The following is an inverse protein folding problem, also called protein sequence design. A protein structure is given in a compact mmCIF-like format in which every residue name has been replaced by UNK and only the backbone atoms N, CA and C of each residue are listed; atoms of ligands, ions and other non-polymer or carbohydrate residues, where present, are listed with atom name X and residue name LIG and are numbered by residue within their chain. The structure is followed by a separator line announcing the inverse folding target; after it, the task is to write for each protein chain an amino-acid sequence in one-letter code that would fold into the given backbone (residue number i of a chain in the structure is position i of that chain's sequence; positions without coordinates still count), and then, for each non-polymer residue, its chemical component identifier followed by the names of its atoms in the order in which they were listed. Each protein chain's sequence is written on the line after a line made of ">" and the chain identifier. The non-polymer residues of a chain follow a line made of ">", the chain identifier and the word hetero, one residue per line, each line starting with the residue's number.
data_IF_983820500680
#
_entry.id   IF_983820500680
#
_cell.length_a   1.000
_cell.length_b   1.000
_cell.length_c   1.000
_cell.angle_alpha   90.00
_cell.angle_beta   90.00
_cell.angle_gamma   90.00
#
_symmetry.space_group_name_H-M   'P 1'
#
loop_
_entity.id
_entity.type
_entity.pdbx_description
1 polymer ?
#
# COMPACT_ATOMS: atom_id res chain seq x y z
N UNK A 1 41.93 21.35 51.34
CA UNK A 1 42.44 22.68 50.60
C UNK A 1 42.72 22.49 49.55
N UNK A 2 42.27 23.70 48.89
CA UNK A 2 42.73 24.01 47.46
C UNK A 2 41.55 23.22 46.43
N UNK A 3 39.66 23.55 46.45
CA UNK A 3 39.50 24.69 45.85
C UNK A 3 39.59 25.05 44.40
N UNK A 4 39.20 25.26 43.84
CA UNK A 4 38.65 25.72 42.24
C UNK A 4 38.52 24.99 40.93
N UNK A 5 37.65 25.58 40.30
CA UNK A 5 36.29 26.05 40.04
C UNK A 5 36.25 25.84 38.81
N UNK A 6 34.78 25.70 38.75
CA UNK A 6 33.78 25.29 37.20
C UNK A 6 33.93 26.74 36.43
N UNK A 7 33.74 26.14 34.85
CA UNK A 7 33.76 27.02 33.91
C UNK A 7 32.52 26.82 33.25
N UNK A 8 31.57 26.92 33.15
CA UNK A 8 30.05 26.83 32.60
C UNK A 8 30.39 27.91 31.47
N UNK A 9 30.48 27.46 30.48
CA UNK A 9 30.23 28.35 29.43
C UNK A 9 28.69 28.19 28.67
N UNK A 10 27.62 28.72 29.47
CA UNK A 10 26.52 29.00 28.56
C UNK A 10 26.58 29.45 27.47
N UNK A 11 25.68 29.10 26.36
CA UNK A 11 25.44 29.11 25.17
C UNK A 11 24.27 30.68 24.94
N UNK A 12 24.26 31.82 25.30
CA UNK A 12 23.09 32.74 25.64
C UNK A 12 22.08 32.46 24.20
N UNK A 13 20.47 32.16 24.88
CA UNK A 13 19.79 32.50 23.75
C UNK A 13 19.29 34.25 23.39
N UNK A 14 19.98 34.58 22.22
CA UNK A 14 19.09 35.81 21.58
C UNK A 14 17.84 35.72 20.80
N UNK A 15 17.25 35.56 21.76
CA UNK A 15 15.34 35.89 20.89
C UNK A 15 15.22 37.26 20.26
N UNK A 16 15.32 37.21 18.91
CA UNK A 16 14.66 38.54 18.05
C UNK A 16 13.74 38.36 17.63
N UNK A 17 12.74 39.06 18.64
CA UNK A 17 11.35 39.67 17.84
C UNK A 17 11.38 40.23 16.74
N UNK A 18 10.86 39.36 15.42
CA UNK A 18 10.54 40.06 14.14
C UNK A 18 9.52 39.74 14.14
N UNK A 19 7.70 41.11 14.45
CA UNK A 19 6.82 41.30 13.56
C UNK A 19 7.30 41.89 12.01
N UNK A 20 6.81 41.28 11.19
CA UNK A 20 6.69 41.02 10.05
C UNK A 20 5.95 39.90 8.49
N UNK A 21 4.92 40.43 8.34
CA UNK A 21 4.32 39.36 7.70
C UNK A 21 5.25 38.96 6.51
N UNK A 22 5.69 37.68 6.25
CA UNK A 22 6.77 37.13 5.04
C UNK A 22 6.01 36.58 4.45
N UNK A 23 5.53 37.21 3.11
CA UNK A 23 4.60 36.44 2.18
C UNK A 23 5.63 35.53 1.34
N UNK A 24 4.66 34.21 1.63
CA UNK A 24 4.77 32.69 1.21
C UNK A 24 5.74 32.91 -0.11
N UNK A 25 6.94 33.00 -0.41
CA UNK A 25 7.92 33.15 -2.05
C UNK A 25 7.42 31.20 -2.16
N UNK A 26 6.67 30.99 -3.25
CA UNK A 26 6.15 30.19 -3.84
C UNK A 26 7.25 29.21 -4.62
N UNK A 27 8.38 29.99 -4.92
CA UNK A 27 9.74 29.49 -5.68
C UNK A 27 10.64 28.39 -4.71
N UNK A 28 10.07 27.82 -3.91
CA UNK A 28 10.77 26.93 -2.81
C UNK A 28 10.39 25.64 -3.09
N UNK A 29 9.64 25.47 -3.69
CA UNK A 29 8.68 23.77 -3.66
C UNK A 29 9.26 23.42 -4.61
N UNK A 30 10.66 23.69 -4.87
CA UNK A 30 11.08 22.90 -5.83
C UNK A 30 9.98 21.01 -5.60
N UNK A 31 9.88 20.34 -7.09
CA UNK A 31 9.21 18.87 -7.02
C UNK A 31 10.58 18.18 -6.85
N UNK A 32 10.08 17.61 -5.90
CA UNK A 32 11.37 16.10 -6.22
C UNK A 32 11.05 15.33 -7.28
N UNK A 33 12.41 15.39 -7.65
CA UNK A 33 12.29 15.03 -9.25
C UNK A 33 12.31 13.44 -8.91
N UNK A 34 12.01 12.66 -9.32
CA UNK A 34 11.78 11.51 -9.40
C UNK A 34 12.68 11.22 -10.61
N UNK A 35 14.18 10.30 -10.26
CA UNK A 35 14.96 9.94 -11.00
C UNK A 35 14.71 8.62 -12.38
N UNK A 36 13.57 8.66 -12.04
CA UNK A 36 13.09 7.18 -13.15
C UNK A 36 11.46 7.84 -13.74
N UNK A 37 11.93 8.80 -14.69
CA UNK A 37 11.16 9.41 -15.65
C UNK A 37 10.41 9.11 -16.64
N UNK A 38 9.30 7.98 -16.09
CA UNK A 38 7.58 7.53 -16.39
C UNK A 38 6.99 8.79 -15.78
N UNK A 39 6.42 9.90 -16.12
CA UNK A 39 5.37 10.68 -16.01
C UNK A 39 4.35 9.66 -15.36
N UNK A 40 4.33 9.70 -13.79
CA UNK A 40 3.06 9.02 -13.30
C UNK A 40 1.75 8.89 -13.03
N UNK A 41 1.72 9.03 -14.50
CA UNK A 41 -0.20 9.25 -14.86
C UNK A 41 0.13 8.22 -14.92
N UNK A 42 -1.76 7.61 -14.29
CA UNK A 42 -2.20 6.77 -14.18
C UNK A 42 -3.04 6.78 -15.48
N UNK A 43 -2.83 5.73 -16.57
CA UNK A 43 -3.61 5.74 -17.71
C UNK A 43 -5.10 5.97 -17.96
N UNK A 44 -5.15 6.54 -19.03
CA UNK A 44 -7.28 6.82 -19.15
C UNK A 44 -7.98 4.83 -18.63
N UNK A 45 -7.28 4.13 -19.40
CA UNK A 45 -7.80 2.58 -19.28
C UNK A 45 -8.11 2.28 -17.55
N UNK A 46 -7.27 2.78 -16.85
CA UNK A 46 -7.61 2.32 -14.50
C UNK A 46 -8.34 2.91 -14.36
N UNK A 47 -8.21 4.49 -14.57
CA UNK A 47 -9.12 5.49 -14.18
C UNK A 47 -10.89 4.76 -14.88
N UNK A 48 -10.93 4.12 -15.86
CA UNK A 48 -12.67 3.47 -16.57
C UNK A 48 -12.98 2.10 -15.79
N UNK A 49 -11.80 1.12 -15.68
CA UNK A 49 -11.75 -0.20 -15.64
C UNK A 49 -11.82 -0.32 -13.55
N UNK A 50 -11.20 0.74 -12.94
CA UNK A 50 -10.99 0.13 -11.60
C UNK A 50 -11.44 1.23 -10.91
N UNK A 51 -11.72 0.84 -9.49
CA UNK A 51 -11.91 1.57 -8.66
C UNK A 51 -11.32 1.82 -7.35
N UNK A 52 -10.99 2.30 -6.44
CA UNK A 52 -9.83 2.64 -5.82
C UNK A 52 -9.63 3.18 -4.45
N UNK A 53 -9.50 3.00 -3.36
CA UNK A 53 -9.74 3.59 -1.94
C UNK A 53 -8.01 3.33 -1.45
N UNK A 54 -8.27 4.68 -0.22
CA UNK A 54 -7.17 5.09 0.53
C UNK A 54 -7.44 4.48 1.44
N UNK A 55 -6.32 3.99 2.39
CA UNK A 55 -6.32 3.93 3.91
C UNK A 55 -5.55 4.36 4.51
N UNK A 56 -4.52 5.28 3.75
CA UNK A 56 -4.01 5.92 4.29
C UNK A 56 -3.17 5.61 5.51
N UNK A 57 -2.64 4.84 5.87
CA UNK A 57 -1.44 4.23 6.90
C UNK A 57 -0.07 4.24 5.94
N UNK A 58 0.35 4.75 6.54
CA UNK A 58 2.40 4.55 6.17
C UNK A 58 2.78 3.29 6.45
N UNK A 59 3.53 2.84 5.21
CA UNK A 59 3.92 0.89 4.82
C UNK A 59 5.64 1.18 4.93
N UNK A 60 6.39 0.18 5.43
CA UNK A 60 7.62 0.12 5.45
C UNK A 60 7.68 -0.36 3.92
N UNK A 61 8.64 0.56 2.82
CA UNK A 61 8.51 0.11 2.05
C UNK A 61 9.53 -1.19 1.54
N UNK A 62 10.49 -1.34 2.42
CA UNK A 62 10.98 -3.14 2.35
C UNK A 62 10.00 -4.12 2.66
N UNK A 63 8.85 -3.93 3.19
CA UNK A 63 7.84 -5.16 3.59
C UNK A 63 6.88 -4.92 1.98
N UNK A 64 6.89 -4.03 1.28
CA UNK A 64 6.07 -3.98 0.28
C UNK A 64 6.43 -4.62 -0.77
N UNK A 65 7.83 -4.50 -0.61
CA UNK A 65 8.78 -5.33 -1.99
C UNK A 65 9.10 -6.46 -1.84
N UNK A 66 8.92 -7.15 -0.10
CA UNK A 66 8.89 -8.22 0.08
C UNK A 66 7.97 -9.06 -0.69
N UNK A 67 6.77 -8.49 0.35
CA UNK A 67 5.09 -9.19 -0.22
C UNK A 67 5.21 -9.35 -1.37
N UNK A 68 5.30 -7.97 -2.31
CA UNK A 68 4.92 -7.88 -3.70
C UNK A 68 6.20 -9.17 -4.15
N UNK A 69 7.46 -9.77 -4.25
CA UNK A 69 8.30 -10.55 -4.31
C UNK A 69 7.50 -12.33 -4.04
N UNK A 70 7.22 -12.28 -2.92
CA UNK A 70 6.87 -13.37 -2.46
C UNK A 70 5.11 -13.66 -2.88
N UNK A 71 4.51 -12.77 -3.57
CA UNK A 71 3.21 -12.93 -4.16
C UNK A 71 3.57 -13.57 -5.70
N UNK A 72 4.91 -12.80 -6.05
CA UNK A 72 5.16 -13.30 -7.73
C UNK A 72 6.05 -14.46 -7.96
N UNK A 73 6.62 -14.99 -6.77
CA UNK A 73 6.86 -16.05 -6.74
C UNK A 73 6.22 -17.72 -7.08
N UNK A 74 5.27 -17.29 -5.38
CA UNK A 74 4.03 -17.90 -5.75
C UNK A 74 2.95 -17.82 -6.71
N UNK A 75 2.82 -17.10 -7.22
CA UNK A 75 2.79 -16.92 -9.03
C UNK A 75 3.13 -18.10 -9.99
N UNK A 76 4.19 -16.91 -9.78
CA UNK A 76 5.75 -18.00 -10.93
C UNK A 76 5.38 -19.61 -10.81
N UNK A 77 5.14 -20.02 -9.58
CA UNK A 77 5.46 -21.60 -9.34
C UNK A 77 4.04 -22.38 -9.59
N UNK A 78 2.91 -21.56 -10.73
CA UNK A 78 2.04 -21.86 -11.14
C UNK A 78 0.57 -22.01 -10.04
N UNK A 79 1.26 -21.69 -8.99
CA UNK A 79 -0.39 -21.09 -8.06
C UNK A 79 -1.21 -19.96 -8.59
N UNK A 80 -2.32 -20.58 -8.38
CA UNK A 80 -3.82 -19.70 -8.76
C UNK A 80 -4.48 -19.45 -7.65
N UNK A 81 -5.24 -17.94 -7.55
CA UNK A 81 -6.43 -17.74 -6.31
C UNK A 81 -7.42 -18.45 -6.21
N UNK A 82 -7.92 -19.15 -5.99
CA UNK A 82 -9.25 -20.14 -6.42
C UNK A 82 -10.39 -19.25 -6.41
N UNK A 83 -11.62 -19.24 -7.25
CA UNK A 83 -13.06 -18.64 -7.47
C UNK A 83 -13.18 -18.53 -6.12
N UNK A 84 -13.72 -17.34 -6.05
CA UNK A 84 -14.21 -16.93 -4.84
C UNK A 84 -13.49 -17.17 -3.35
N UNK A 85 -12.31 -16.79 -3.93
CA UNK A 85 -11.26 -16.93 -2.83
C UNK A 85 -10.52 -15.63 -2.62
N UNK A 86 -9.53 -15.78 -1.84
CA UNK A 86 -8.56 -14.84 -1.83
C UNK A 86 -7.11 -15.78 -1.23
N UNK A 87 -6.13 -14.55 -1.10
CA UNK A 87 -4.50 -15.19 -0.91
C UNK A 87 -3.86 -13.84 -0.34
N UNK A 88 -2.90 -14.32 0.84
CA UNK A 88 -2.73 -13.23 1.42
C UNK A 88 -1.06 -13.61 1.62
N UNK A 89 -0.35 -12.40 1.02
CA UNK A 89 1.26 -12.72 1.44
C UNK A 89 1.86 -11.72 2.42
N UNK A 90 2.60 -11.98 3.46
CA UNK A 90 2.98 -10.74 4.59
C UNK A 90 4.72 -10.77 4.50
N UNK A 91 5.09 -9.95 4.33
CA UNK A 91 6.45 -9.28 5.16
C UNK A 91 6.69 -8.36 6.01
N UNK A 92 7.60 -8.84 7.45
CA UNK A 92 7.44 -7.85 8.18
C UNK A 92 6.29 -7.42 9.03
N UNK A 93 5.58 -6.04 8.54
CA UNK A 93 4.29 -5.47 9.45
C UNK A 93 3.46 -4.89 8.25
N UNK A 94 3.63 -5.87 7.36
CA UNK A 94 3.31 -5.16 5.63
C UNK A 94 2.42 -6.34 4.92
N UNK A 95 1.22 -6.21 4.36
CA UNK A 95 0.46 -7.41 3.52
C UNK A 95 -0.17 -7.06 2.43
N UNK A 96 0.17 -7.70 1.45
CA UNK A 96 -0.50 -8.10 0.17
C UNK A 96 -1.38 -8.89 0.17
N UNK A 97 -2.71 -8.46 -0.25
CA UNK A 97 -3.49 -9.40 -0.75
C UNK A 97 -4.27 -9.62 -1.91
N UNK A 98 -4.62 -11.20 -2.56
CA UNK A 98 -5.68 -10.81 -3.76
C UNK A 98 -7.27 -11.29 -3.54
N UNK A 99 -8.48 -10.76 -3.56
CA UNK A 99 -9.44 -11.31 -3.55
C UNK A 99 -9.84 -11.95 -5.04
N UNK A 100 -10.21 -13.15 -5.79
CA UNK A 100 -11.00 -13.28 -6.76
C UNK A 100 -12.30 -13.45 -6.64
N UNK A 101 -12.75 -12.57 -7.03
CA UNK A 101 -14.36 -12.44 -6.99
C UNK A 101 -15.11 -13.19 -8.31
N UNK A 102 -14.60 -14.04 -9.01
CA UNK A 102 -15.17 -15.06 -10.19
C UNK A 102 -15.83 -15.42 -9.35
N UNK A 103 -17.05 -16.00 -9.43
CA UNK A 103 -18.37 -17.09 -8.92
C UNK A 103 -18.32 -18.28 -9.61
N UNK A 104 -17.87 -18.61 -11.09
CA UNK A 104 -18.38 -19.95 -11.44
C UNK A 104 -17.44 -20.42 -10.86
N UNK A 105 -17.44 -21.74 -10.35
CA UNK A 105 -16.63 -22.78 -9.70
C UNK A 105 -16.29 -23.65 -11.47
N UNK A 106 -15.67 -23.39 -11.29
CA UNK A 106 -14.25 -23.77 -12.81
C UNK A 106 -13.44 -23.47 -12.18
N UNK A 107 -12.38 -24.20 -13.06
CA UNK A 107 -11.14 -24.15 -12.23
C UNK A 107 -10.08 -23.45 -13.64
N UNK A 108 -11.06 -22.80 -14.73
CA UNK A 108 -10.80 -21.61 -15.37
C UNK A 108 -11.21 -20.73 -14.65
N UNK A 109 -11.90 -20.22 -13.56
CA UNK A 109 -11.91 -18.81 -12.70
C UNK A 109 -11.08 -19.10 -12.08
N UNK A 110 -9.85 -19.49 -12.05
CA UNK A 110 -8.73 -19.42 -10.56
C UNK A 110 -7.93 -18.61 -11.04
N UNK A 111 -7.48 -17.04 -10.82
CA UNK A 111 -7.10 -16.04 -11.33
C UNK A 111 -4.92 -16.20 -10.76
N UNK A 112 -4.74 -16.07 -12.01
CA UNK A 112 -3.10 -16.08 -11.89
C UNK A 112 -2.52 -14.72 -10.93
N UNK A 113 -1.43 -14.38 -10.20
CA UNK A 113 -0.66 -13.74 -9.82
C UNK A 113 0.21 -13.63 -10.53
N UNK A 114 0.67 -12.29 -11.15
CA UNK A 114 1.46 -11.89 -12.06
C UNK A 114 2.13 -10.53 -11.50
N UNK A 115 3.70 -10.64 -11.52
CA UNK A 115 4.38 -9.52 -10.66
C UNK A 115 3.90 -7.86 -11.82
N UNK A 116 3.73 -8.24 -13.04
CA UNK A 116 3.57 -6.59 -13.76
C UNK A 116 2.03 -6.00 -13.09
N UNK A 117 1.03 -7.19 -12.99
CA UNK A 117 -0.17 -6.66 -12.67
C UNK A 117 -0.02 -5.96 -11.04
N UNK A 118 0.63 -6.51 -10.14
CA UNK A 118 1.16 -6.19 -9.06
C UNK A 118 1.70 -4.97 -8.87
N UNK A 119 2.64 -4.44 -10.26
CA UNK A 119 3.21 -3.62 -10.12
C UNK A 119 2.57 -2.13 -10.30
N UNK A 120 1.91 -2.91 -11.63
CA UNK A 120 1.06 -1.52 -12.09
C UNK A 120 -0.51 -1.28 -10.54
N UNK A 121 -0.85 -1.96 -9.96
CA UNK A 121 -1.59 -1.89 -9.05
C UNK A 121 -1.06 -1.07 -8.08
N UNK A 122 0.43 -1.27 -7.63
CA UNK A 122 0.90 -0.57 -6.18
C UNK A 122 1.44 1.00 -7.19
N UNK A 123 1.67 0.92 -8.32
CA UNK A 123 1.92 2.30 -8.52
C UNK A 123 0.74 2.94 -8.42
N UNK A 124 -0.37 2.39 -8.89
CA UNK A 124 -1.25 3.26 -9.34
C UNK A 124 -2.09 3.42 -7.47
N UNK A 125 -2.07 2.61 -6.63
CA UNK A 125 -2.10 3.12 -5.23
C UNK A 125 -1.48 4.11 -5.02
N UNK A 126 0.26 3.84 -5.37
CA UNK A 126 1.11 5.42 -4.85
C UNK A 126 0.48 6.50 -5.53
N UNK A 127 -0.10 6.41 -6.97
CA UNK A 127 -0.23 7.86 -7.72
C UNK A 127 -1.51 8.65 -7.21
N UNK A 128 -2.47 7.55 -6.50
CA UNK A 128 -3.76 7.95 -6.17
C UNK A 128 -3.57 8.01 -4.37
N UNK A 129 -2.97 7.53 -4.07
CA UNK A 129 -2.99 7.58 -2.53
C UNK A 129 -1.90 8.98 -2.13
N UNK A 130 -1.09 9.12 -3.00
CA UNK A 130 -0.09 9.91 -2.17
C UNK A 130 1.02 9.66 -1.27
N UNK A 131 2.13 10.44 -0.74
CA UNK A 131 2.85 10.27 0.23
C UNK A 131 4.27 10.15 0.36
N UNK A 132 4.93 10.11 0.51
CA UNK A 132 6.73 10.52 0.72
C UNK A 132 7.55 8.80 0.62
N UNK A 133 6.16 8.27 1.76
CA UNK A 133 6.71 6.79 1.81
C UNK A 133 5.33 5.88 1.03
N UNK A 134 5.27 4.46 0.45
CA UNK A 134 4.36 3.65 0.27
C UNK A 134 2.91 3.95 1.32
N UNK A 135 2.08 4.11 0.68
CA UNK A 135 0.92 4.36 1.58
C UNK A 135 -0.10 3.06 1.29
N UNK A 136 -0.78 2.71 2.06
CA UNK A 136 -2.15 1.39 2.55
C UNK A 136 -2.85 2.29 1.22
N UNK A 137 -3.84 1.14 0.50
CA UNK A 137 -4.80 1.07 -0.20
C UNK A 137 -5.30 -0.25 -0.68
N UNK A 138 -6.57 -0.35 -1.66
CA UNK A 138 -6.78 -1.11 -2.44
C UNK A 138 -7.29 -0.87 -4.03
N UNK A 139 -7.44 -1.66 -4.55
CA UNK A 139 -7.59 -1.58 -6.38
C UNK A 139 -8.80 -2.81 -6.48
N UNK A 140 -10.15 -2.56 -7.02
CA UNK A 140 -10.61 -3.48 -7.36
C UNK A 140 -10.89 -3.39 -8.87
N UNK A 141 -10.52 -4.07 -9.71
CA UNK A 141 -10.91 -4.36 -11.03
C UNK A 141 -12.15 -5.25 -11.82
N UNK A 142 -13.04 -3.65 -12.01
CA UNK A 142 -14.75 -4.78 -12.73
C UNK A 142 -14.52 -5.70 -13.56
N UNK A 143 -13.54 -5.76 -15.01
CA UNK A 143 -13.36 -6.37 -16.11
C UNK A 143 -12.70 -7.77 -15.23
N UNK A 144 -11.86 -7.58 -14.68
CA UNK A 144 -11.16 -8.65 -13.96
C UNK A 144 -12.09 -9.79 -12.95
N UNK A 145 -12.77 -8.93 -12.70
CA UNK A 145 -13.25 -9.64 -11.16
C UNK A 145 -12.49 -9.88 -10.19
N UNK A 146 -11.38 -8.88 -9.54
CA UNK A 146 -10.09 -9.06 -9.07
C UNK A 146 -10.27 -7.92 -7.93
N UNK A 147 -9.69 -8.33 -7.03
CA UNK A 147 -9.32 -7.07 -6.03
C UNK A 147 -8.05 -7.63 -5.27
N UNK A 148 -7.56 -6.10 -5.27
CA UNK A 148 -6.17 -6.57 -4.47
C UNK A 148 -6.33 -5.00 -3.22
N UNK A 149 -5.18 -5.47 -2.29
CA UNK A 149 -5.16 -3.95 -1.47
C UNK A 149 -3.68 -4.67 -0.70
N UNK A 150 -2.82 -3.69 -0.30
CA UNK A 150 -1.72 -3.85 0.68
C UNK A 150 -2.10 -2.64 1.50
N UNK A 151 -1.67 -3.24 2.73
CA UNK A 151 -1.75 -2.77 4.24
C UNK A 151 -0.81 -2.81 5.36
N UNK A 152 -1.49 -2.54 6.63
CA UNK A 152 -0.67 -3.34 7.89
C UNK A 152 -0.90 -4.54 8.05
N UNK A 153 -0.13 -6.11 8.25
CA UNK A 153 -0.14 -7.07 8.58
C UNK A 153 -1.34 -7.30 9.83
N UNK A 154 -1.58 -6.38 10.99
CA UNK A 154 -2.12 -6.23 11.91
C UNK A 154 -3.19 -6.34 11.60
N UNK A 155 -3.74 -6.01 10.62
CA UNK A 155 -5.24 -6.27 10.17
C UNK A 155 -5.88 -7.18 9.65
N UNK A 156 -4.80 -8.34 9.67
CA UNK A 156 -5.32 -9.33 9.15
C UNK A 156 -5.80 -10.49 10.28
N UNK A 157 -5.20 -9.91 12.05
CA UNK A 157 -5.33 -10.50 13.06
C UNK A 157 -7.10 -10.89 13.58
N UNK A 158 -7.64 -11.89 13.46
CA UNK A 158 -9.05 -12.14 13.25
C UNK A 158 -10.10 -11.99 12.47
N UNK A 159 -9.44 -10.58 11.39
CA UNK A 159 -9.89 -10.81 10.22
C UNK A 159 -10.53 -12.04 9.48
N UNK A 160 -11.99 -11.93 9.06
CA UNK A 160 -11.92 -12.54 8.18
C UNK A 160 -12.06 -12.51 6.48
N UNK A 161 -12.16 -13.16 5.47
CA UNK A 161 -11.63 -12.32 3.96
C UNK A 161 -13.05 -11.92 3.45
N UNK A 162 -13.96 -11.94 3.98
CA UNK A 162 -15.39 -11.24 3.63
C UNK A 162 -15.36 -9.93 4.15
N UNK A 163 -14.04 -9.83 5.31
CA UNK A 163 -14.14 -8.22 6.33
C UNK A 163 -13.14 -7.57 4.76
N UNK A 164 -12.14 -7.91 4.26
CA UNK A 164 -11.03 -7.53 3.47
C UNK A 164 -11.01 -7.86 2.13
N UNK A 165 -12.09 -8.46 1.18
CA UNK A 165 -12.48 -8.02 0.16
C UNK A 165 -14.20 -7.67 -0.11
N UNK A 166 -14.06 -7.12 -1.26
CA UNK A 166 -15.45 -6.32 -1.80
C UNK A 166 -16.66 -7.60 -1.04
N UNK A 167 -17.72 -6.81 -1.15
CA UNK A 167 -19.35 -7.95 -0.32
C UNK A 167 -19.44 -8.57 -2.00
N UNK A 168 -19.56 -9.66 -1.47
CA UNK A 168 -20.24 -11.00 -2.10
C UNK A 168 -19.28 -11.25 -2.88
N UNK A 169 -17.74 -10.71 -3.03
CA UNK A 169 -16.77 -11.75 -3.53
C UNK A 169 -15.95 -13.03 -3.29
N UNK A 170 -15.93 -13.05 -1.85
CA UNK A 170 -15.22 -14.73 -1.09
C UNK A 170 -17.06 -14.91 -0.69
N UNK A 171 -16.81 -16.33 -0.96
CA UNK A 171 -17.70 -16.98 -0.37
C UNK A 171 -17.28 -16.78 1.19
N UNK A 172 -18.55 -16.49 2.44
CA UNK A 172 -18.38 -16.99 2.99
C UNK A 172 -18.08 -18.67 3.37
N UNK A 173 -16.76 -19.50 2.92
CA UNK A 173 -16.50 -20.73 3.44
C UNK A 173 -17.70 -20.84 5.18
N UNK A 174 -18.64 -21.62 5.00
CA UNK A 174 -19.70 -21.62 6.18
C UNK A 174 -18.42 -21.91 7.68
N UNK A 175 -19.61 -21.25 8.18
CA UNK A 175 -19.47 -23.01 9.34
C UNK A 175 -19.59 -23.86 9.09
N UNK A 176 -18.98 -24.31 8.92
CA UNK A 176 -18.99 -26.16 8.82
C UNK A 176 -20.27 -26.33 9.84
N UNK A 177 -21.72 -26.54 10.03
CA UNK A 177 -22.19 -27.18 11.08
C UNK A 177 -21.53 -27.91 11.63
N UNK A 178 -20.56 -27.89 13.33
CA UNK A 178 -20.66 -28.46 14.41
C UNK A 178 -21.74 -27.67 15.17
#
# INVERSE_FOLDING_TARGET
>A
MLLSASIITGLVFAARVIEGATELDPARNAPVEDPDGKNGKVDDWWMNHAQTGCTYRHLNESGVEEAKHMAAQWGASGNKVPFASWHVWTAGNVSIWICNCKKTMARRAAQPVVLEELDSVLQLIRVICGGPQPTSGWVWVRSWKKAFAVDHAALWEGAHPYDRCPKNCVRPWGRSHD
#
